data_IF_840156075005
#
_entry.id   IF_840156075005
#
_cell.length_a   1.000
_cell.length_b   1.000
_cell.length_c   1.000
_cell.angle_alpha   90.00
_cell.angle_beta   90.00
_cell.angle_gamma   90.00
#
_symmetry.space_group_name_H-M   'P 1'
#
loop_
_entity.id
_entity.type
_entity.pdbx_description
1 polymer ?
#
# COMPACT_ATOMS: atom_id res chain seq x y z
N UNK A 1 4.62 13.16 -8.01
CA UNK A 1 5.92 13.90 -8.73
C UNK A 1 7.34 13.49 -8.75
N UNK A 2 7.75 12.60 -7.44
CA UNK A 2 8.87 11.46 -7.30
C UNK A 2 8.13 10.37 -7.32
N UNK A 3 9.10 9.21 -7.58
CA UNK A 3 9.02 7.96 -7.10
C UNK A 3 7.79 6.86 -7.68
N UNK A 4 7.82 7.45 -9.39
CA UNK A 4 6.82 6.29 -9.92
C UNK A 4 7.25 4.89 -9.71
N UNK A 5 8.67 4.44 -9.70
CA UNK A 5 9.06 2.82 -9.51
C UNK A 5 8.65 2.01 -8.27
N UNK A 6 8.53 3.00 -6.72
CA UNK A 6 8.34 2.81 -6.04
C UNK A 6 6.90 2.45 -5.58
N UNK A 7 5.97 3.75 -6.45
CA UNK A 7 4.68 3.77 -6.86
C UNK A 7 3.90 2.55 -6.87
N UNK A 8 4.32 2.07 -8.34
CA UNK A 8 4.14 1.08 -9.18
C UNK A 8 4.39 -0.14 -8.48
N UNK A 9 5.11 -0.18 -7.74
CA UNK A 9 5.46 -1.36 -6.80
C UNK A 9 4.78 -1.87 -5.46
N UNK A 10 3.84 -0.62 -5.21
CA UNK A 10 3.12 -0.55 -3.68
C UNK A 10 2.04 -1.65 -4.28
N UNK A 11 2.26 -2.64 -3.72
CA UNK A 11 0.81 -3.66 -3.26
C UNK A 11 -0.05 -3.11 -3.25
N UNK A 12 -0.30 -1.78 -2.57
CA UNK A 12 -1.66 -1.01 -2.44
C UNK A 12 -2.47 -0.97 -3.06
N UNK A 13 -1.81 -0.46 -4.12
CA UNK A 13 -2.43 -0.48 -5.96
C UNK A 13 -2.65 -1.62 -6.74
N UNK A 14 -3.04 -2.50 -5.97
CA UNK A 14 -3.03 -3.95 -6.68
C UNK A 14 -5.04 -3.51 -7.41
N UNK A 15 -4.66 -4.58 -8.61
CA UNK A 15 -6.28 -4.05 -9.50
C UNK A 15 -6.82 -2.68 -9.81
N UNK A 16 -5.90 -1.51 -9.25
CA UNK A 16 -6.22 -0.02 -9.74
C UNK A 16 -5.39 0.25 -10.61
N UNK A 17 -6.33 1.24 -11.60
CA UNK A 17 -5.81 2.19 -12.77
C UNK A 17 -4.87 3.39 -11.66
N UNK A 18 -3.78 3.40 -12.04
CA UNK A 18 -2.89 4.75 -11.27
C UNK A 18 -2.76 5.53 -12.29
N UNK A 19 -3.56 6.94 -11.80
CA UNK A 19 -3.35 8.45 -12.25
C UNK A 19 -2.11 8.73 -11.70
N UNK A 20 -1.02 9.37 -12.42
CA UNK A 20 -0.23 10.06 -11.90
C UNK A 20 -0.64 11.80 -12.50
N UNK A 21 -0.78 12.40 -10.94
CA UNK A 21 -0.63 14.03 -11.58
C UNK A 21 -0.08 14.78 -11.96
N UNK A 22 1.71 14.31 -11.45
CA UNK A 22 2.59 14.99 -12.26
C UNK A 22 2.74 14.37 -13.79
N UNK A 23 2.43 15.95 -14.51
CA UNK A 23 2.49 15.65 -15.73
C UNK A 23 3.66 14.99 -16.43
N UNK A 24 5.01 15.04 -16.24
CA UNK A 24 6.36 14.36 -17.00
C UNK A 24 6.50 13.12 -15.88
N UNK A 25 6.20 11.91 -16.68
CA UNK A 25 6.68 10.54 -16.15
C UNK A 25 7.64 9.52 -16.97
N UNK A 26 8.56 9.13 -16.05
CA UNK A 26 9.77 8.50 -17.01
C UNK A 26 11.23 9.10 -17.17
N UNK A 27 11.28 10.50 -16.30
CA UNK A 27 12.44 11.23 -16.61
C UNK A 27 13.89 10.72 -15.93
N UNK A 28 13.80 9.78 -14.78
CA UNK A 28 14.51 9.05 -14.22
C UNK A 28 14.38 7.42 -14.57
N UNK A 29 13.98 6.87 -15.59
CA UNK A 29 14.04 5.97 -15.89
C UNK A 29 13.27 4.77 -15.16
N UNK A 30 14.08 3.70 -14.75
CA UNK A 30 13.98 2.73 -14.14
C UNK A 30 14.97 1.95 -13.30
N UNK A 31 15.40 1.61 -12.43
CA UNK A 31 16.61 1.35 -11.83
C UNK A 31 16.76 -0.53 -12.08
N UNK A 32 17.78 -1.02 -11.49
CA UNK A 32 18.00 -2.23 -11.69
C UNK A 32 16.76 -2.95 -10.72
N UNK A 33 16.35 -3.87 -11.15
CA UNK A 33 15.04 -4.86 -9.93
C UNK A 33 16.25 -5.73 -9.50
N UNK A 34 17.23 -6.17 -10.39
CA UNK A 34 18.12 -7.27 -9.51
C UNK A 34 19.70 -6.92 -8.57
N UNK A 35 19.18 -5.49 -8.50
CA UNK A 35 20.24 -4.63 -7.28
C UNK A 35 19.36 -4.84 -6.09
N UNK A 36 20.41 -5.88 -4.98
CA UNK A 36 19.67 -6.40 -3.82
C UNK A 36 20.70 -5.23 -2.81
N UNK A 37 19.88 -5.09 -1.68
CA UNK A 37 20.52 -4.07 -0.53
C UNK A 37 20.95 -5.46 0.60
N UNK A 38 21.93 -5.46 1.52
CA UNK A 38 22.88 -6.23 2.54
C UNK A 38 21.69 -7.44 3.13
N UNK A 39 20.53 -7.46 3.25
CA UNK A 39 19.45 -8.01 3.77
C UNK A 39 19.02 -8.98 2.46
N UNK A 40 19.20 -8.62 0.95
CA UNK A 40 18.97 -9.31 -0.09
C UNK A 40 17.42 -9.26 -0.54
N UNK A 41 16.80 -7.74 0.19
CA UNK A 41 16.49 -6.96 -1.01
C UNK A 41 16.17 -6.04 -1.87
N UNK A 42 15.49 -6.26 -3.08
CA UNK A 42 15.49 -4.82 -3.65
C UNK A 42 15.93 -3.47 -3.59
N UNK A 43 16.86 -2.88 -3.69
CA UNK A 43 16.89 -1.65 -3.33
C UNK A 43 16.35 -0.80 -3.46
N UNK A 44 16.16 -0.91 -4.60
CA UNK A 44 14.83 1.12 -5.71
C UNK A 44 13.58 0.20 -5.84
N UNK A 45 13.11 -0.47 -5.03
CA UNK A 45 11.24 -1.14 -5.50
C UNK A 45 10.65 -1.55 -3.96
N UNK A 46 9.72 -1.53 -3.98
CA UNK A 46 8.85 -2.03 -2.99
C UNK A 46 8.45 -3.07 -2.71
N UNK A 47 8.53 -4.14 -3.76
CA UNK A 47 8.55 -5.34 -3.79
C UNK A 47 9.56 -5.86 -4.62
N UNK A 48 9.71 -7.26 -4.16
CA UNK A 48 10.13 -8.42 -5.32
C UNK A 48 10.29 -8.34 -6.22
N UNK A 49 11.31 -8.56 -7.28
CA UNK A 49 11.55 -8.64 -8.54
C UNK A 49 11.43 -7.05 -8.81
N UNK A 50 11.03 -5.96 -8.74
CA UNK A 50 10.38 -4.90 -9.11
C UNK A 50 8.66 -5.02 -9.83
N UNK A 51 8.33 -6.46 -9.18
CA UNK A 51 7.39 -6.29 -10.03
C UNK A 51 6.27 -5.50 -9.78
N UNK A 52 5.34 -4.79 -11.08
CA UNK A 52 4.53 -4.05 -10.63
C UNK A 52 3.10 -4.52 -9.93
N UNK A 53 2.36 -3.74 -9.28
CA UNK A 53 1.30 -4.12 -8.67
C UNK A 53 -0.01 -3.50 -9.10
N UNK A 54 0.15 -2.45 -10.12
CA UNK A 54 -0.76 -1.27 -10.65
C UNK A 54 -1.51 -2.09 -11.82
N UNK A 55 -2.72 -2.12 -11.95
CA UNK A 55 -3.28 -2.39 -13.15
C UNK A 55 -3.02 -2.21 -14.54
N UNK A 56 -3.04 -0.71 -14.31
CA UNK A 56 -2.49 -0.12 -15.38
C UNK A 56 -1.85 1.59 -14.61
N UNK A 57 -1.15 2.21 -16.05
CA UNK A 57 -0.70 3.28 -15.58
C UNK A 57 -1.24 3.90 -16.36
N UNK A 58 -1.66 5.79 -15.80
CA UNK A 58 -2.69 6.78 -16.82
C UNK A 58 -1.50 8.14 -16.62
N UNK A 59 -0.86 8.82 -17.37
CA UNK A 59 -0.13 9.94 -17.17
C UNK A 59 -0.53 10.96 -18.78
N UNK A 60 0.44 12.31 -18.28
CA UNK A 60 0.39 13.31 -19.27
C UNK A 60 1.03 12.79 -20.12
N UNK A 61 2.74 13.12 -20.16
CA UNK A 61 3.50 12.84 -20.63
C UNK A 61 4.91 11.62 -20.14
N UNK A 62 4.79 11.00 -21.70
CA UNK A 62 6.02 9.95 -21.01
C UNK A 62 7.62 10.52 -21.27
N UNK A 63 8.11 10.46 -20.57
CA UNK A 63 9.84 10.36 -21.28
C UNK A 63 10.37 9.81 -21.96
N UNK A 64 10.55 9.82 -23.29
CA UNK A 64 11.26 8.46 -23.97
C UNK A 64 12.78 8.43 -23.76
N UNK A 65 13.58 9.68 -23.56
CA UNK A 65 15.07 9.57 -23.60
C UNK A 65 15.07 9.98 -21.44
N UNK A 66 14.91 9.15 -20.58
CA UNK A 66 15.48 9.20 -19.06
C UNK A 66 16.72 9.59 -19.38
N UNK A 67 17.03 10.52 -17.94
CA UNK A 67 18.65 11.03 -17.65
C UNK A 67 18.57 11.02 -16.15
N UNK A 68 19.12 9.37 -15.50
CA UNK A 68 19.40 9.38 -14.28
C UNK A 68 20.96 8.02 -14.07
N UNK A 69 21.40 8.68 -13.19
CA UNK A 69 22.68 7.71 -13.10
C UNK A 69 22.39 6.02 -12.67
N UNK A 70 21.16 5.64 -11.89
CA UNK A 70 20.79 4.55 -11.77
C UNK A 70 19.51 4.34 -12.87
N UNK A 71 19.56 4.87 -13.95
CA UNK A 71 18.51 4.45 -14.97
C UNK A 71 19.21 3.30 -15.72
N UNK A 72 18.13 2.15 -15.24
CA UNK A 72 19.13 0.78 -16.23
C UNK A 72 18.14 0.12 -17.44
N UNK A 73 16.54 0.85 -17.23
CA UNK A 73 15.75 0.97 -18.72
C UNK A 73 15.16 1.48 -18.72
N UNK A 74 13.68 2.17 -19.57
CA UNK A 74 12.66 3.20 -20.02
C UNK A 74 11.66 2.73 -19.37
N UNK A 75 10.58 3.59 -18.72
CA UNK A 75 9.82 3.17 -18.22
C UNK A 75 8.58 2.08 -18.87
N UNK A 76 8.23 2.39 -20.22
CA UNK A 76 7.96 1.64 -21.73
C UNK A 76 8.34 0.06 -21.60
N UNK A 77 9.82 0.08 -21.16
CA UNK A 77 10.52 -0.96 -21.85
C UNK A 77 9.84 -1.83 -20.17
N UNK A 78 9.82 -1.76 -19.23
CA UNK A 78 9.61 -2.23 -18.19
C UNK A 78 8.25 -2.46 -17.49
N UNK A 79 7.16 -1.40 -18.43
CA UNK A 79 5.99 -2.24 -18.24
C UNK A 79 5.72 -3.13 -19.42
N UNK A 80 6.45 -3.04 -20.49
CA UNK A 80 6.32 -3.81 -21.47
C UNK A 80 6.45 -5.50 -21.06
N UNK A 81 7.79 -5.38 -20.32
CA UNK A 81 8.41 -6.59 -19.89
C UNK A 81 7.42 -7.40 -18.66
N UNK A 82 6.74 -6.59 -18.13
CA UNK A 82 5.57 -6.99 -16.97
C UNK A 82 4.15 -7.16 -17.71
N UNK A 83 4.50 -7.06 -18.84
CA UNK A 83 2.65 -6.63 -19.44
C UNK A 83 1.64 -6.17 -18.84
N UNK A 84 2.25 -4.92 -18.63
CA UNK A 84 1.21 -3.74 -17.45
C UNK A 84 0.97 -2.54 -18.92
N UNK A 85 -0.59 -2.44 -19.31
CA UNK A 85 -0.75 -1.72 -19.68
C UNK A 85 -0.62 -0.30 -19.14
N UNK A 86 -0.57 0.90 -20.37
CA UNK A 86 -0.25 1.86 -19.72
C UNK A 86 -1.00 3.14 -21.28
N UNK A 87 -1.11 4.40 -21.07
CA UNK A 87 -1.75 5.30 -21.51
C UNK A 87 -1.47 6.63 -20.96
N UNK A 88 -0.76 7.17 -22.31
CA UNK A 88 -0.01 8.79 -22.12
C UNK A 88 -0.87 9.73 -23.24
N UNK A 89 -0.85 10.92 -23.05
CA UNK A 89 -1.30 12.06 -23.47
C UNK A 89 -2.96 12.16 -23.29
N UNK A 90 -2.96 11.60 -21.92
CA UNK A 90 -4.39 12.07 -21.02
C UNK A 90 -4.25 13.13 -20.38
N UNK A 91 -5.13 13.93 -20.36
CA UNK A 91 -5.49 15.14 -18.85
C UNK A 91 -6.09 14.91 -17.67
N UNK A 92 -4.72 14.13 -16.80
CA UNK A 92 -4.73 13.90 -15.64
C UNK A 92 -5.64 14.84 -14.94
N UNK A 93 -5.31 16.04 -14.89
CA UNK A 93 -5.93 16.70 -14.33
C UNK A 93 -7.08 17.18 -14.55
N UNK A 94 -8.34 16.87 -15.19
CA UNK A 94 -9.28 16.74 -16.09
C UNK A 94 -9.94 15.02 -15.46
N UNK A 95 -9.26 14.50 -15.55
CA UNK A 95 -9.21 13.09 -14.43
C UNK A 95 -9.42 13.02 -13.45
N UNK A 96 -8.28 13.58 -12.74
CA UNK A 96 -8.35 13.72 -10.99
C UNK A 96 -9.24 14.77 -10.36
N UNK A 97 -9.97 15.83 -11.39
CA UNK A 97 -10.89 16.62 -10.48
C UNK A 97 -12.28 15.64 -10.59
N UNK A 98 -12.46 14.93 -11.60
CA UNK A 98 -13.94 13.87 -12.34
C UNK A 98 -13.61 12.81 -10.82
N UNK A 99 -12.80 12.70 -10.51
CA UNK A 99 -12.13 11.28 -9.24
C UNK A 99 -12.87 11.66 -8.29
N UNK A 100 -12.22 13.36 -7.67
CA UNK A 100 -12.60 13.45 -6.53
C UNK A 100 -14.17 14.21 -6.37
N UNK A 101 -14.32 14.60 -7.78
CA UNK A 101 -15.85 15.27 -7.43
C UNK A 101 -16.97 13.55 -7.33
N UNK A 102 -16.65 12.66 -8.14
CA UNK A 102 -17.55 11.53 -8.05
C UNK A 102 -17.01 10.41 -6.91
N UNK A 103 -15.72 10.41 -6.75
CA UNK A 103 -15.02 9.24 -5.54
C UNK A 103 -14.55 8.61 -6.87
N UNK A 104 -14.10 7.13 -5.98
CA UNK A 104 -13.53 6.06 -6.50
C UNK A 104 -14.54 5.21 -7.74
N UNK A 105 -14.08 5.59 -9.14
CA UNK A 105 -14.76 5.05 -10.34
C UNK A 105 -14.18 4.09 -10.62
N UNK A 106 -14.93 3.02 -11.51
CA UNK A 106 -14.77 2.18 -12.34
C UNK A 106 -14.22 2.80 -13.23
N UNK A 107 -13.12 2.17 -13.72
CA UNK A 107 -12.25 2.24 -15.51
C UNK A 107 -11.85 1.31 -15.89
N UNK A 108 -11.65 1.51 -17.47
CA UNK A 108 -11.05 0.35 -18.38
C UNK A 108 -10.38 1.36 -19.46
N UNK A 109 -8.58 0.75 -20.22
CA UNK A 109 -8.11 1.20 -20.83
C UNK A 109 -8.97 -0.07 -21.79
N UNK A 110 -9.45 0.85 -23.42
CA UNK A 110 -9.37 0.11 -24.53
C UNK A 110 -8.57 0.57 -25.66
N UNK A 111 -8.31 -0.49 -26.16
CA UNK A 111 -7.37 0.53 -27.36
C UNK A 111 -8.11 0.58 -28.65
N UNK A 112 -9.57 -0.14 -28.85
CA UNK A 112 -10.32 1.04 -29.84
C UNK A 112 -11.63 0.99 -29.26
N UNK A 113 -12.05 2.17 -29.88
CA UNK A 113 -13.39 2.26 -29.58
C UNK A 113 -14.25 1.33 -29.85
N UNK A 114 -15.18 0.84 -28.73
CA UNK A 114 -15.90 -0.75 -28.38
C UNK A 114 -17.39 -0.21 -29.07
N UNK A 115 -17.73 -1.23 -30.13
CA UNK A 115 -18.68 -0.86 -31.07
C UNK A 115 -20.15 -1.23 -29.77
N UNK A 116 -20.07 -1.95 -29.19
CA UNK A 116 -21.23 -2.30 -28.13
C UNK A 116 -19.87 -2.07 -26.58
N UNK A 117 -20.59 -1.17 -25.49
CA UNK A 117 -20.22 -0.93 -24.76
C UNK A 117 -20.40 -1.76 -23.51
N UNK A 118 -21.64 -2.31 -23.79
CA UNK A 118 -22.46 -3.58 -23.03
C UNK A 118 -21.95 -4.71 -22.85
N UNK A 119 -20.63 -5.20 -24.18
CA UNK A 119 -20.07 -6.28 -23.47
C UNK A 119 -18.50 -5.69 -22.82
N UNK A 120 -18.61 -4.75 -22.43
CA UNK A 120 -17.40 -4.27 -21.15
C UNK A 120 -17.83 -3.90 -19.72
N UNK A 121 -18.55 -5.12 -19.37
CA UNK A 121 -18.73 -4.79 -18.11
C UNK A 121 -18.15 -4.75 -16.64
N UNK A 122 -18.01 -3.67 -16.76
CA UNK A 122 -16.82 -3.32 -15.03
C UNK A 122 -17.03 -4.20 -14.01
N UNK A 123 -15.93 -4.65 -13.63
CA UNK A 123 -15.77 -5.41 -12.06
C UNK A 123 -15.11 -4.86 -11.55
N UNK A 124 -15.65 -4.71 -10.33
CA UNK A 124 -14.92 -3.74 -8.73
C UNK A 124 -13.94 -4.76 -8.27
N UNK A 125 -12.89 -4.63 -8.31
CA UNK A 125 -11.74 -5.51 -7.53
C UNK A 125 -12.32 -5.31 -6.22
N UNK A 126 -12.96 -3.96 -5.51
CA UNK A 126 -13.44 -4.45 -3.87
C UNK A 126 -14.13 -5.72 -3.08
N UNK A 127 -14.47 -6.21 -4.35
CA UNK A 127 -15.75 -7.40 -4.11
C UNK A 127 -14.86 -8.68 -3.96
N UNK A 128 -13.27 -8.47 -3.85
CA UNK A 128 -12.31 -9.51 -3.48
C UNK A 128 -11.83 -9.80 -2.45
N UNK A 129 -11.09 -10.41 -1.82
CA UNK A 129 -9.76 -10.22 -1.44
C UNK A 129 -8.73 -10.02 -1.80
N UNK A 130 -8.20 -8.81 -2.09
CA UNK A 130 -6.95 -8.38 -2.74
C UNK A 130 -6.11 -8.66 -1.73
N UNK A 131 -5.95 -8.64 -0.58
CA UNK A 131 -4.85 -9.23 0.31
C UNK A 131 -4.08 -10.57 0.38
N UNK A 132 -5.45 -11.41 -0.14
CA UNK A 132 -5.17 -13.20 0.22
C UNK A 132 -4.76 -12.84 -1.69
N UNK A 133 -4.58 -12.36 -2.78
CA UNK A 133 -4.01 -12.32 -3.58
C UNK A 133 -2.44 -11.43 -3.96
N UNK A 134 -2.09 -10.59 -3.02
CA UNK A 134 -0.79 -10.04 -3.06
C UNK A 134 -0.16 -10.81 -1.43
N UNK A 135 -0.56 -11.65 -0.79
CA UNK A 135 0.33 -11.56 0.29
C UNK A 135 0.95 -13.09 -0.38
N UNK A 136 2.54 -13.11 0.37
CA UNK A 136 3.06 -14.33 0.25
C UNK A 136 2.71 -15.90 1.21
N UNK A 137 2.82 -16.62 0.25
CA UNK A 137 2.68 -17.64 0.25
C UNK A 137 3.05 -18.86 1.26
N UNK A 138 4.73 -18.45 1.57
CA UNK A 138 5.50 -19.31 2.25
C UNK A 138 6.21 -18.56 3.24
N UNK A 139 6.17 -18.62 4.72
CA UNK A 139 6.55 -17.62 5.82
C UNK A 139 8.77 -17.73 4.99
N UNK A 140 8.66 -16.19 5.39
CA UNK A 140 9.95 -15.59 5.37
C UNK A 140 10.90 -15.04 6.03
N UNK A 141 11.83 -15.23 6.38
CA UNK A 141 12.89 -14.62 7.41
C UNK A 141 14.17 -13.71 7.36
N UNK A 142 13.80 -12.39 8.02
CA UNK A 142 14.99 -11.84 7.25
C UNK A 142 15.85 -11.49 8.70
N UNK A 143 17.44 -11.25 8.46
CA UNK A 143 18.15 -11.11 9.43
C UNK A 143 18.01 -11.82 10.50
N UNK A 144 18.18 -13.04 10.52
CA UNK A 144 18.05 -14.17 11.64
C UNK A 144 18.35 -14.02 12.61
N UNK A 145 19.42 -13.50 12.65
CA UNK A 145 20.50 -13.06 13.85
C UNK A 145 20.11 -12.32 15.12
N UNK A 146 19.19 -11.10 14.17
CA UNK A 146 18.68 -9.87 14.81
C UNK A 146 17.74 -10.36 16.12
N UNK A 147 17.64 -8.85 16.86
CA UNK A 147 16.53 -8.97 17.90
C UNK A 147 16.07 -7.88 18.09
N UNK A 148 14.94 -7.43 18.72
CA UNK A 148 14.03 -8.59 18.78
C UNK A 148 13.20 -9.26 17.99
N UNK A 149 12.28 -10.21 17.61
CA UNK A 149 11.76 -11.22 17.33
C UNK A 149 10.16 -10.47 16.59
N UNK A 150 10.11 -10.36 15.74
CA UNK A 150 9.13 -9.72 14.81
C UNK A 150 8.75 -10.45 13.79
N UNK A 151 6.88 -10.88 14.13
CA UNK A 151 6.30 -11.12 13.29
C UNK A 151 5.53 -9.93 12.02
N UNK A 152 5.65 -10.40 11.49
CA UNK A 152 5.27 -9.13 9.87
C UNK A 152 3.88 -10.09 9.44
N UNK A 153 2.47 -9.79 9.48
CA UNK A 153 1.75 -10.40 8.50
C UNK A 153 1.95 -9.39 7.39
N UNK A 154 2.05 -10.48 6.37
CA UNK A 154 1.37 -9.62 4.68
C UNK A 154 0.28 -9.34 4.40
N UNK A 155 -0.49 -8.11 4.52
CA UNK A 155 -1.41 -7.94 3.97
C UNK A 155 -1.04 -7.52 2.71
N UNK A 156 -0.57 -7.37 1.89
CA UNK A 156 0.43 -6.40 0.85
C UNK A 156 1.47 -5.52 0.89
N UNK A 157 2.20 -6.18 1.92
CA UNK A 157 3.37 -5.43 2.51
C UNK A 157 4.21 -4.61 1.70
N UNK A 158 4.86 -3.64 1.82
CA UNK A 158 5.69 -2.42 1.33
C UNK A 158 7.10 -3.38 1.74
N UNK A 159 8.09 -3.99 0.83
CA UNK A 159 8.90 -4.13 1.30
C UNK A 159 10.02 -2.84 2.49
N UNK A 160 9.65 -2.13 2.42
CA UNK A 160 10.48 -0.55 3.38
C UNK A 160 10.28 -0.42 4.48
N UNK A 161 8.76 -1.06 4.93
CA UNK A 161 8.67 -1.68 6.17
C UNK A 161 8.68 -2.83 7.18
N UNK A 162 10.19 -4.01 5.82
CA UNK A 162 10.82 -4.70 6.62
C UNK A 162 12.22 -4.11 6.61
N UNK A 163 12.95 -3.10 5.34
CA UNK A 163 14.12 -2.61 5.60
C UNK A 163 13.95 -1.73 7.08
N UNK A 164 13.12 -1.37 7.21
CA UNK A 164 13.11 -0.11 8.67
C UNK A 164 13.52 -1.31 9.73
N UNK A 165 12.58 -2.00 10.19
CA UNK A 165 12.25 -3.00 10.65
C UNK A 165 13.94 -3.82 11.04
N UNK A 166 14.63 -4.37 10.21
CA UNK A 166 16.00 -4.85 10.21
C UNK A 166 17.04 -4.29 10.48
N UNK A 167 17.08 -2.96 9.49
CA UNK A 167 18.20 -1.79 9.95
C UNK A 167 17.78 -1.35 11.41
N UNK A 168 17.11 -1.54 11.99
CA UNK A 168 17.15 -1.48 13.47
C UNK A 168 17.13 -2.50 14.55
N UNK A 169 17.95 -3.62 13.85
CA UNK A 169 18.75 -5.09 14.27
C UNK A 169 17.57 -6.05 14.39
N UNK A 170 16.32 -5.84 14.38
CA UNK A 170 15.03 -6.87 14.70
C UNK A 170 15.25 -8.21 13.69
N UNK A 171 14.85 -9.01 13.93
CA UNK A 171 15.07 -10.75 13.25
C UNK A 171 13.36 -10.15 12.77
N UNK A 172 13.09 -10.32 11.89
CA UNK A 172 11.56 -10.13 10.74
C UNK A 172 11.45 -11.52 9.93
N UNK A 173 10.11 -12.24 10.48
CA UNK A 173 9.32 -13.21 10.42
C UNK A 173 8.04 -12.44 9.35
N UNK A 174 8.41 -12.49 8.04
CA UNK A 174 6.93 -12.27 7.47
C UNK A 174 6.24 -13.64 7.15
N UNK A 175 4.75 -13.74 7.26
CA UNK A 175 4.03 -14.60 7.50
C UNK A 175 3.09 -14.01 6.59
N UNK A 176 2.27 -15.20 5.73
CA UNK A 176 0.66 -14.91 5.01
C UNK A 176 -0.25 -14.18 5.78
N UNK A 177 -1.18 -13.53 5.00
CA UNK A 177 -2.58 -12.66 6.08
C UNK A 177 -2.87 -13.39 6.51
N UNK A 178 -3.54 -15.03 6.78
CA UNK A 178 -3.95 -15.91 7.06
C UNK A 178 -3.23 -16.50 8.28
N UNK A 179 -1.80 -16.82 8.57
CA UNK A 179 -0.92 -17.47 9.52
C UNK A 179 -1.95 -17.51 10.77
N UNK A 180 -1.85 -18.54 11.37
CA UNK A 180 -2.52 -18.79 12.82
C UNK A 180 -1.10 -18.37 13.72
N UNK A 181 -1.07 -17.39 14.17
CA UNK A 181 -0.53 -16.93 15.53
C UNK A 181 0.17 -17.11 16.66
N UNK A 182 1.90 -17.63 16.73
CA UNK A 182 1.74 -17.94 18.06
C UNK A 182 2.87 -17.14 18.85
N UNK A 183 2.36 -16.36 19.84
CA UNK A 183 3.07 -15.67 20.42
C UNK A 183 4.53 -15.60 21.12
N UNK A 184 4.70 -17.34 21.37
CA UNK A 184 5.85 -17.99 21.71
C UNK A 184 6.96 -17.62 20.97
N UNK A 185 6.96 -17.53 19.60
CA UNK A 185 7.67 -17.19 18.70
C UNK A 185 8.42 -15.71 18.58
N UNK A 186 7.90 -14.75 18.87
CA UNK A 186 7.95 -13.17 18.73
C UNK A 186 7.90 -12.85 19.80
N UNK A 187 8.10 -11.49 19.36
CA UNK A 187 8.47 -10.35 21.11
C UNK A 187 7.35 -9.20 20.83
N UNK A 188 7.45 -8.62 19.28
CA UNK A 188 6.12 -7.91 18.57
C UNK A 188 5.51 -8.43 17.61
N UNK A 189 4.22 -7.78 17.52
CA UNK A 189 3.60 -7.90 15.94
C UNK A 189 3.27 -6.57 15.37
N UNK A 190 3.63 -7.29 14.11
CA UNK A 190 3.73 -5.68 13.23
C UNK A 190 3.06 -6.27 11.93
N UNK A 191 1.70 -5.36 11.70
CA UNK A 191 0.84 -5.47 10.74
C UNK A 191 1.06 -5.02 9.73
N UNK A 192 1.08 -5.26 8.61
CA UNK A 192 1.53 -4.22 7.24
C UNK A 192 0.01 -3.37 6.71
N UNK A 193 0.57 -2.67 5.33
CA UNK A 193 -0.08 -2.07 4.65
C UNK A 193 -1.03 -3.05 3.79
N UNK A 194 -1.81 -2.71 3.02
CA UNK A 194 -2.40 -3.93 1.75
C UNK A 194 -3.76 -2.87 0.79
N UNK A 195 -3.73 -3.35 -0.07
CA UNK A 195 -5.00 -3.51 -0.92
C UNK A 195 -6.61 -3.88 -0.25
N UNK A 196 -7.16 -2.95 -1.34
CA UNK A 196 -8.88 -3.77 -0.89
C UNK A 196 -9.40 -3.01 0.49
N UNK A 197 -10.60 -3.87 0.57
CA UNK A 197 -11.22 -3.55 1.87
C UNK A 197 -11.03 -4.40 3.34
N UNK A 198 -10.92 -3.78 4.15
CA UNK A 198 -10.56 -5.24 5.67
C UNK A 198 -11.58 -5.93 5.94
N UNK A 199 -12.80 -5.70 6.01
CA UNK A 199 -13.57 -6.55 6.24
C UNK A 199 -13.94 -7.97 5.64
N UNK A 200 -13.04 -7.89 4.51
CA UNK A 200 -12.44 -9.36 3.58
C UNK A 200 -11.45 -9.95 4.47
N UNK A 201 -10.21 -9.51 5.76
CA UNK A 201 -9.61 -9.90 6.43
C UNK A 201 -9.88 -10.40 7.34
N UNK A 202 -11.30 -10.88 7.96
CA UNK A 202 -11.49 -11.85 9.06
C UNK A 202 -10.63 -12.77 10.03
N UNK A 203 -9.88 -13.91 8.82
CA UNK A 203 -9.39 -14.33 9.70
C UNK A 203 -7.80 -13.80 10.07
N UNK A 204 -6.98 -12.50 9.63
CA UNK A 204 -5.95 -11.62 10.16
C UNK A 204 -6.66 -10.76 11.38
N UNK A 205 -7.73 -10.51 11.22
CA UNK A 205 -8.71 -9.74 12.35
C UNK A 205 -8.70 -10.48 13.89
N UNK A 206 -9.52 -11.98 13.97
CA UNK A 206 -9.46 -13.01 14.45
C UNK A 206 -7.68 -13.27 15.46
N UNK A 207 -6.80 -13.08 14.37
CA UNK A 207 -5.12 -13.38 14.98
C UNK A 207 -5.17 -12.41 15.84
N UNK A 208 -4.94 -10.78 15.09
CA UNK A 208 -4.81 -9.57 16.21
C UNK A 208 -5.65 -10.39 17.25
N UNK A 209 -6.92 -10.29 17.35
CA UNK A 209 -7.40 -10.03 18.59
C UNK A 209 -7.20 -11.16 19.88
N UNK A 210 -6.96 -11.98 19.59
CA UNK A 210 -6.02 -12.87 19.92
C UNK A 210 -4.78 -12.49 20.82
N UNK A 211 -4.16 -11.93 20.36
CA UNK A 211 -2.89 -11.50 21.05
C UNK A 211 -3.04 -9.98 21.38
N UNK A 212 -4.06 -9.56 21.15
CA UNK A 212 -4.83 -8.27 22.04
C UNK A 212 -5.39 -8.63 23.21
N UNK A 213 -5.79 -9.65 23.42
CA UNK A 213 -6.23 -10.26 24.74
C UNK A 213 -5.53 -10.86 25.79
N UNK A 214 -4.25 -10.89 24.94
CA UNK A 214 -3.30 -11.19 25.61
C UNK A 214 -2.27 -10.10 26.52
N UNK A 215 -2.59 -8.96 25.88
CA UNK A 215 -1.73 -7.81 26.35
C UNK A 215 -0.85 -7.51 26.99
N UNK A 216 0.28 -8.32 26.14
CA UNK A 216 1.80 -8.74 26.26
C UNK A 216 2.69 -8.19 25.10
N UNK A 217 2.37 -8.40 24.28
CA UNK A 217 3.07 -7.78 23.15
C UNK A 217 2.57 -6.69 22.63
N UNK A 218 3.90 -5.85 22.23
CA UNK A 218 3.70 -4.66 21.44
C UNK A 218 2.76 -4.93 20.13
N UNK A 219 2.02 -4.06 19.39
CA UNK A 219 1.67 -4.26 18.18
C UNK A 219 1.68 -3.11 17.83
N UNK A 220 2.18 -3.24 16.00
CA UNK A 220 2.04 -1.86 15.29
C UNK A 220 1.61 -2.53 13.83
N UNK A 221 0.51 -1.38 13.45
CA UNK A 221 -0.04 -1.36 12.17
C UNK A 221 0.22 -0.29 11.38
N UNK A 222 0.11 -0.28 10.00
CA UNK A 222 0.13 0.61 9.10
C UNK A 222 -1.03 0.46 8.05
N UNK A 223 -1.36 1.59 7.62
CA UNK A 223 -2.31 1.95 6.73
C UNK A 223 -3.61 0.80 6.98
N UNK A 224 -3.81 -0.54 6.03
CA UNK A 224 -4.29 -1.52 5.99
C UNK A 224 -4.66 -2.54 7.83
N UNK A 225 -3.04 -2.48 8.06
CA UNK A 225 -2.80 -3.05 8.96
C UNK A 225 -3.57 -1.86 10.45
N UNK A 226 -3.57 -0.74 10.39
CA UNK A 226 -4.12 0.49 11.43
C UNK A 226 -5.70 0.10 11.60
N UNK A 227 -6.13 -0.57 10.07
CA UNK A 227 -7.06 -0.25 9.98
C UNK A 227 -7.88 -1.92 10.70
N UNK A 228 -7.47 -2.96 10.37
CA UNK A 228 -6.89 -3.91 10.88
C UNK A 228 -6.95 -4.35 12.17
N UNK A 229 -6.15 -3.76 13.12
CA UNK A 229 -6.39 -3.30 14.24
C UNK A 229 -7.30 -2.47 15.22
N UNK A 230 -7.97 -1.33 14.43
CA UNK A 230 -8.84 -0.52 14.97
C UNK A 230 -10.34 -2.08 15.00
N UNK A 231 -10.38 -2.49 13.65
CA UNK A 231 -11.67 -3.20 14.26
C UNK A 231 -11.45 -4.49 14.93
N UNK A 232 -10.32 -5.06 15.27
CA UNK A 232 -9.73 -5.94 16.50
C UNK A 232 -10.97 -5.71 17.42
N UNK A 233 -10.20 -4.32 17.67
CA UNK A 233 -10.77 -3.64 19.38
C UNK A 233 -12.37 -3.31 19.14
N UNK A 234 -13.39 -3.30 17.94
CA UNK A 234 -14.63 -3.27 17.95
C UNK A 234 -14.90 -1.88 17.02
N UNK A 235 -13.95 -0.90 16.63
CA UNK A 235 -13.96 -0.25 15.53
C UNK A 235 -14.53 -0.07 14.40
N UNK A 236 -15.46 0.38 13.94
CA UNK A 236 -15.94 0.76 12.62
C UNK A 236 -15.19 1.41 11.26
N UNK A 237 -15.13 1.12 10.09
CA UNK A 237 -14.05 1.47 8.78
C UNK A 237 -15.27 2.11 7.54
N UNK A 238 -15.05 2.83 7.16
CA UNK A 238 -15.62 3.37 6.35
C UNK A 238 -15.19 3.48 5.12
N UNK A 239 -15.72 3.69 3.89
CA UNK A 239 -14.97 4.29 2.84
C UNK A 239 -15.43 5.52 2.32
N UNK A 240 -13.92 6.35 2.16
CA UNK A 240 -13.70 7.33 2.22
C UNK A 240 -14.05 7.72 0.17
N UNK A 241 -14.88 9.35 0.10
CA UNK A 241 -14.96 9.67 -0.91
C UNK A 241 -14.02 9.08 -1.80
N UNK A 242 -12.59 9.66 -2.11
CA UNK A 242 -12.23 9.87 -3.13
C UNK A 242 -10.42 9.43 -2.08
N UNK A 243 -10.67 9.40 -0.99
CA UNK A 243 -9.42 8.58 -0.16
C UNK A 243 -8.26 9.47 -0.14
N UNK A 244 -7.25 8.79 0.64
CA UNK A 244 -5.91 9.97 0.94
C UNK A 244 -4.73 9.39 0.27
N UNK A 245 -4.44 10.11 -0.87
CA UNK A 245 -3.79 9.58 -2.05
C UNK A 245 -2.45 10.55 -2.22
N UNK A 246 -1.19 10.60 -1.55
CA UNK A 246 0.02 11.56 -1.87
C UNK A 246 0.81 11.46 -1.24
N UNK A 247 1.83 12.56 -1.12
CA UNK A 247 2.93 12.62 -0.26
C UNK A 247 3.71 13.28 0.32
N UNK A 248 1.95 14.33 0.33
CA UNK A 248 2.20 15.58 0.98
C UNK A 248 0.99 15.65 1.98
N UNK A 249 0.20 14.81 2.43
CA UNK A 249 -0.81 14.68 3.82
C UNK A 249 -0.23 15.65 4.93
N UNK A 250 -1.01 16.45 5.37
CA UNK A 250 -0.16 16.58 6.93
C UNK A 250 -1.34 16.10 8.08
N UNK A 251 -0.14 14.98 9.12
CA UNK A 251 -0.68 14.52 10.16
C UNK A 251 -0.94 14.96 11.18
N UNK A 252 -1.18 15.69 12.05
CA UNK A 252 -1.45 16.32 13.64
C UNK A 252 -1.10 15.07 14.60
N UNK A 253 0.08 14.88 15.36
CA UNK A 253 0.09 13.91 16.89
C UNK A 253 -0.97 15.07 17.63
N UNK A 254 -1.50 14.19 18.48
CA UNK A 254 -2.36 14.19 19.65
C UNK A 254 -1.57 14.45 20.94
N UNK A 255 -1.97 15.47 21.55
CA UNK A 255 -0.63 15.27 22.99
C UNK A 255 0.79 16.22 23.10
N UNK A 256 1.18 16.17 21.42
CA UNK A 256 2.58 17.07 21.21
C UNK A 256 1.95 18.24 20.27
N UNK A 257 0.72 18.36 19.61
CA UNK A 257 0.31 19.37 18.48
C UNK A 257 1.21 19.61 17.25
N UNK A 258 2.05 18.49 17.14
CA UNK A 258 2.65 18.78 15.84
C UNK A 258 2.77 18.06 14.54
N UNK A 259 2.40 18.70 13.82
CA UNK A 259 1.73 18.31 12.46
C UNK A 259 3.21 17.75 11.55
N UNK A 260 2.93 16.55 10.85
CA UNK A 260 4.01 15.89 9.93
C UNK A 260 3.51 15.58 8.86
N UNK A 261 4.12 16.03 7.64
CA UNK A 261 4.24 15.74 6.25
C UNK A 261 4.21 13.87 5.87
N UNK A 262 3.02 13.25 5.82
CA UNK A 262 2.73 12.11 5.41
C UNK A 262 2.56 11.56 4.11
N UNK A 263 3.12 10.23 3.84
CA UNK A 263 2.88 9.49 2.37
C UNK A 263 2.04 8.68 3.01
N UNK A 264 0.58 8.94 1.90
CA UNK A 264 -0.38 7.92 2.02
C UNK A 264 -1.27 7.63 1.05
N UNK A 265 -1.40 6.24 1.28
CA UNK A 265 -2.35 5.53 -0.42
C UNK A 265 -3.54 4.92 0.40
N UNK A 266 -5.15 5.08 1.41
CA UNK A 266 -5.73 4.19 1.61
C UNK A 266 -7.21 4.79 1.13
N UNK A 267 -8.25 3.87 1.09
CA UNK A 267 -9.53 4.87 0.28
C UNK A 267 -10.30 4.01 1.70
N UNK A 268 -10.20 3.51 2.83
CA UNK A 268 -10.75 3.44 4.08
C UNK A 268 -10.14 4.30 5.18
N UNK A 269 -10.74 4.93 6.18
CA UNK A 269 -10.99 5.68 7.40
C UNK A 269 -11.55 4.85 8.61
N UNK A 270 -10.74 5.26 9.65
CA UNK A 270 -11.60 4.47 10.89
C UNK A 270 -12.75 5.35 11.56
N UNK A 271 -13.71 5.14 11.84
CA UNK A 271 -14.86 5.94 12.68
C UNK A 271 -14.34 5.97 14.39
N UNK A 272 -13.78 6.82 14.54
CA UNK A 272 -13.21 7.44 15.88
C UNK A 272 -14.52 7.90 17.14
N UNK A 273 -15.65 8.03 16.50
CA UNK A 273 -16.90 7.81 17.31
C UNK A 273 -17.21 6.42 17.70
N UNK A 274 -16.31 5.38 17.23
CA UNK A 274 -16.54 4.09 17.85
C UNK A 274 -15.65 3.43 18.67
N UNK A 275 -14.93 4.17 18.76
CA UNK A 275 -13.40 3.76 19.66
C UNK A 275 -13.56 3.55 21.06
N UNK A 276 -13.16 2.45 21.48
CA UNK A 276 -13.30 2.32 22.72
C UNK A 276 -12.62 2.92 23.62
N UNK A 277 -13.62 3.24 25.33
CA UNK A 277 -12.75 4.16 26.29
C UNK A 277 -11.19 4.12 26.96
N UNK A 278 -10.75 2.56 26.33
CA UNK A 278 -9.56 2.33 26.43
C UNK A 278 -8.55 2.49 25.79
N UNK A 279 -8.74 3.39 24.72
CA UNK A 279 -8.08 3.81 23.32
C UNK A 279 -8.37 5.39 22.99
N UNK A 280 -7.12 5.67 22.59
CA UNK A 280 -7.03 7.07 21.68
C UNK A 280 -6.80 7.36 20.53
N UNK A 281 -7.34 8.24 19.80
CA UNK A 281 -6.48 8.75 18.47
C UNK A 281 -5.41 9.36 18.50
N UNK A 282 -4.25 8.67 18.08
CA UNK A 282 -2.68 9.26 17.76
C UNK A 282 -2.71 10.47 16.64
N UNK A 283 -3.14 9.93 15.28
CA UNK A 283 -3.08 10.97 14.28
C UNK A 283 -4.27 11.60 14.00
N UNK A 284 -4.50 12.66 13.21
CA UNK A 284 -5.66 13.01 12.51
C UNK A 284 -4.89 14.02 11.58
N UNK A 285 -5.70 13.79 10.33
CA UNK A 285 -5.77 14.45 8.99
C UNK A 285 -5.72 15.67 9.48
N UNK A 286 -4.81 16.65 9.02
CA UNK A 286 -5.46 18.51 9.37
C UNK A 286 -6.08 18.87 8.25
N UNK A 287 -6.31 18.17 7.03
CA UNK A 287 -7.07 18.65 5.93
C UNK A 287 -8.53 18.16 5.88
N UNK A 288 -8.78 16.98 6.24
CA UNK A 288 -10.60 16.27 6.43
C UNK A 288 -11.13 15.71 7.90
N UNK A 289 -9.77 15.98 8.73
CA UNK A 289 -10.31 15.72 9.68
C UNK A 289 -10.00 13.94 9.96
N UNK A 290 -9.85 13.48 9.15
CA UNK A 290 -10.07 11.36 9.00
C UNK A 290 -9.04 11.19 10.36
N UNK A 291 -8.77 9.80 10.95
CA UNK A 291 -8.29 9.27 11.68
C UNK A 291 -7.29 8.50 10.49
N UNK A 292 -5.86 9.07 11.86
CA UNK A 292 -4.60 8.27 11.08
C UNK A 292 -3.93 7.97 11.84
#
# INVERSE_FOLDING_TARGET
MVGYPESMTDRSYRSQLLVLTYPLIGNYGVPNPLELDEYGMPKYFEWFNGDIAVSALIVGEVCEQPSHWGSHSTLSEWMKSQKIPGISGIDTRALTKKLREHGTLLGRIVYQRPENLKLYAFNDPNTRNLVAECSIKEPRVFNPEGSPRICAIDCGLKLNQIKCLVSRGARVELVPWNEPLDESKFDGLFISNGPGDPDYCKETIQQIQKVLENGRKPIFGICLGHQLLAIAIGCKTYKMKYGNRGHNIPCVHHGTGRCLMTSQNHGFAVDVATLPDDWEPLFTNANDNSNE
#
